data_IF_710747666766
#
_entry.id   IF_710747666766
#
_cell.length_a   1.000
_cell.length_b   1.000
_cell.length_c   1.000
_cell.angle_alpha   90.00
_cell.angle_beta   90.00
_cell.angle_gamma   90.00
#
_symmetry.space_group_name_H-M   'P 1'
#
loop_
_entity.id
_entity.type
_entity.pdbx_description
1 polymer ?
#
# COMPACT_ATOMS: atom_id res chain seq x y z
N UNK A 1 14.71 4.53 -3.81
CA UNK A 1 15.28 4.35 -3.05
C UNK A 1 16.97 4.46 -3.99
N UNK A 2 17.94 5.40 -2.82
CA UNK A 2 19.20 5.76 -2.72
C UNK A 2 20.29 5.21 -4.09
N UNK A 3 20.93 5.28 -4.89
CA UNK A 3 21.08 4.90 -6.14
C UNK A 3 22.78 4.08 -5.34
N UNK A 4 23.04 4.68 -4.78
CA UNK A 4 24.39 3.85 -3.56
C UNK A 4 23.75 3.07 -3.34
N UNK A 5 23.10 2.79 -2.18
CA UNK A 5 22.46 1.36 -1.82
C UNK A 5 22.33 0.51 -3.10
N UNK A 6 21.43 0.41 -3.94
CA UNK A 6 21.47 -0.49 -5.05
C UNK A 6 22.82 -1.18 -5.31
N UNK A 7 23.96 -0.23 -5.27
CA UNK A 7 24.99 -1.16 -5.99
C UNK A 7 25.52 -1.50 -4.64
N UNK A 8 25.78 -1.04 -3.56
CA UNK A 8 26.26 -1.83 -2.32
C UNK A 8 25.49 -3.29 -2.10
N UNK A 9 24.33 -3.37 -2.39
CA UNK A 9 23.37 -4.15 -2.44
C UNK A 9 23.89 -5.55 -3.55
N UNK A 10 23.98 -5.25 -4.45
CA UNK A 10 24.80 -5.80 -5.87
C UNK A 10 25.85 -6.08 -5.39
N UNK A 11 27.05 -5.47 -4.76
CA UNK A 11 28.32 -5.59 -4.19
C UNK A 11 28.24 -6.73 -3.06
N UNK A 12 27.35 -6.51 -2.48
CA UNK A 12 26.85 -7.83 -1.39
C UNK A 12 26.82 -8.93 -1.78
N UNK A 13 26.14 -9.00 -2.83
CA UNK A 13 25.49 -10.16 -3.38
C UNK A 13 26.49 -11.04 -4.17
N UNK A 14 27.03 -10.23 -4.97
CA UNK A 14 28.07 -10.95 -5.66
C UNK A 14 29.31 -11.62 -4.71
N UNK A 15 29.67 -10.84 -3.66
CA UNK A 15 30.35 -11.82 -3.14
C UNK A 15 29.75 -13.05 -1.98
N UNK A 16 28.54 -12.68 -2.22
CA UNK A 16 28.02 -13.89 -1.52
C UNK A 16 27.21 -14.71 -2.28
N UNK A 17 27.91 -15.10 -3.02
CA UNK A 17 27.20 -15.71 -4.64
C UNK A 17 26.92 -17.24 -3.87
N UNK A 18 25.76 -18.37 -4.46
CA UNK A 18 25.66 -19.61 -3.57
C UNK A 18 26.60 -20.54 -4.17
N UNK A 19 27.94 -20.14 -5.22
CA UNK A 19 28.49 -21.19 -5.42
C UNK A 19 30.12 -20.78 -4.75
N UNK A 20 30.34 -19.96 -3.90
CA UNK A 20 31.53 -19.02 -3.34
C UNK A 20 31.58 -18.96 -1.61
N UNK A 21 30.19 -19.69 -1.06
CA UNK A 21 30.74 -20.23 -0.11
C UNK A 21 29.36 -20.68 0.50
N UNK A 22 29.66 -21.16 1.99
CA UNK A 22 28.54 -21.66 2.86
C UNK A 22 27.61 -20.83 4.06
N UNK A 23 27.90 -19.34 4.10
CA UNK A 23 26.94 -19.14 5.13
C UNK A 23 25.48 -18.79 4.83
N UNK A 24 24.97 -18.58 5.66
CA UNK A 24 23.36 -18.10 5.16
C UNK A 24 23.16 -16.91 4.56
N UNK A 25 24.29 -15.92 3.90
CA UNK A 25 24.14 -15.09 2.15
C UNK A 25 24.43 -15.35 1.47
N UNK A 26 25.26 -17.01 1.76
CA UNK A 26 25.70 -17.51 0.39
C UNK A 26 24.51 -18.19 -0.65
N UNK A 27 23.37 -16.96 -0.83
CA UNK A 27 22.45 -17.69 -1.49
C UNK A 27 22.03 -16.45 -2.92
N UNK A 28 23.01 -16.17 -2.95
CA UNK A 28 22.59 -15.00 -4.76
C UNK A 28 23.15 -15.59 -5.72
N UNK A 29 22.27 -15.97 -6.72
CA UNK A 29 23.09 -16.27 -8.49
C UNK A 29 23.44 -14.38 -8.49
N UNK A 30 24.50 -14.71 -8.56
CA UNK A 30 25.25 -13.63 -8.88
C UNK A 30 25.02 -12.79 -10.36
N UNK A 31 24.70 -11.69 -10.57
CA UNK A 31 24.12 -11.46 -11.84
C UNK A 31 24.87 -9.90 -11.93
N UNK A 32 25.17 -8.83 -13.15
CA UNK A 32 25.34 -7.62 -13.60
C UNK A 32 24.12 -6.98 -13.59
N UNK A 33 23.96 -6.64 -12.86
CA UNK A 33 22.56 -5.19 -12.38
C UNK A 33 20.93 -5.80 -11.44
N UNK A 34 20.98 -7.37 -11.62
CA UNK A 34 19.66 -7.94 -10.67
C UNK A 34 20.16 -8.40 -9.53
N UNK A 35 19.21 -8.02 -8.48
CA UNK A 35 19.65 -9.18 -7.27
C UNK A 35 18.59 -10.36 -7.92
N UNK A 36 19.51 -11.48 -7.71
CA UNK A 36 18.66 -12.95 -7.59
C UNK A 36 19.08 -14.02 -6.41
N UNK A 37 17.65 -13.67 -5.41
CA UNK A 37 18.44 -14.63 -4.49
C UNK A 37 17.96 -16.32 -4.79
N UNK A 38 18.63 -17.25 -4.43
CA UNK A 38 18.80 -18.63 -5.22
C UNK A 38 19.62 -19.33 -4.03
N UNK A 39 18.66 -20.22 -3.59
CA UNK A 39 18.73 -21.46 -2.96
C UNK A 39 19.35 -22.75 -3.75
N UNK A 40 20.26 -23.08 -3.40
CA UNK A 40 21.16 -24.45 -4.14
C UNK A 40 20.26 -26.02 -4.02
N UNK A 41 20.29 -25.36 -2.76
CA UNK A 41 19.50 -26.96 -2.08
C UNK A 41 18.23 -26.81 -1.18
N UNK A 42 17.28 -27.31 -0.71
CA UNK A 42 16.15 -27.05 0.23
C UNK A 42 16.49 -27.18 1.55
N UNK A 43 15.93 -25.88 2.51
CA UNK A 43 16.43 -26.02 3.56
C UNK A 43 15.06 -25.41 4.75
N UNK A 44 15.17 -25.45 5.85
CA UNK A 44 14.12 -24.82 6.81
C UNK A 44 12.98 -24.25 6.37
N UNK A 45 13.90 -22.94 5.35
CA UNK A 45 13.41 -21.71 5.34
C UNK A 45 12.56 -21.23 3.93
N UNK A 46 13.64 -22.43 2.35
CA UNK A 46 13.41 -21.86 1.56
C UNK A 46 13.46 -23.06 0.58
N UNK A 47 12.96 -23.72 -0.12
CA UNK A 47 12.96 -24.06 -1.57
C UNK A 47 13.80 -24.60 -2.39
N UNK A 48 14.62 -25.30 -3.09
CA UNK A 48 15.72 -24.82 -4.47
C UNK A 48 15.08 -24.11 -5.05
N UNK A 49 15.74 -22.93 -5.76
CA UNK A 49 15.90 -22.61 -7.27
C UNK A 49 15.57 -20.96 -6.47
N UNK A 50 15.28 -19.80 -7.64
CA UNK A 50 15.23 -18.78 -7.74
C UNK A 50 13.90 -18.50 -6.74
N UNK A 51 14.38 -17.14 -6.19
CA UNK A 51 13.41 -16.77 -4.88
C UNK A 51 12.65 -15.49 -5.53
N UNK A 52 13.14 -14.89 -6.95
CA UNK A 52 12.86 -13.78 -7.25
C UNK A 52 13.91 -13.15 -8.15
N UNK A 53 13.68 -12.18 -8.65
CA UNK A 53 14.66 -11.13 -9.97
C UNK A 53 13.71 -9.75 -9.21
N UNK A 54 14.87 -9.00 -9.22
CA UNK A 54 14.75 -8.04 -8.70
C UNK A 54 15.98 -6.54 -9.52
N UNK A 55 15.05 -5.67 -10.20
CA UNK A 55 15.88 -5.16 -11.24
C UNK A 55 15.67 -3.30 -11.39
N UNK A 56 16.61 -2.39 -11.09
CA UNK A 56 15.50 -0.84 -11.29
C UNK A 56 15.86 -0.41 -12.08
N UNK A 57 14.58 0.48 -11.98
CA UNK A 57 14.51 1.42 -13.45
C UNK A 57 14.94 2.99 -12.67
N UNK A 58 14.85 3.91 -13.61
CA UNK A 58 15.54 5.05 -13.11
C UNK A 58 14.12 5.50 -13.53
N UNK A 59 13.57 5.61 -14.49
CA UNK A 59 12.42 6.59 -15.12
C UNK A 59 11.38 5.63 -15.00
N UNK A 60 10.63 5.48 -14.06
CA UNK A 60 9.24 5.05 -13.63
C UNK A 60 8.31 6.29 -13.47
N UNK A 61 7.80 7.29 -14.14
CA UNK A 61 6.75 8.29 -14.26
C UNK A 61 5.92 7.95 -13.23
N UNK A 62 5.75 9.32 -11.95
CA UNK A 62 4.84 9.24 -11.04
C UNK A 62 5.28 8.31 -10.21
N UNK A 63 6.19 7.62 -10.62
CA UNK A 63 7.30 6.79 -9.01
C UNK A 63 8.57 7.60 -8.77
N UNK A 64 9.26 7.62 -9.94
CA UNK A 64 10.81 8.17 -9.68
C UNK A 64 11.36 9.35 -10.29
N UNK A 65 11.56 10.60 -9.36
CA UNK A 65 12.29 11.79 -9.07
C UNK A 65 13.54 11.85 -9.10
N UNK A 66 14.11 12.54 -9.53
CA UNK A 66 15.55 13.24 -9.63
C UNK A 66 16.70 12.14 -9.30
N UNK A 67 17.50 11.74 -8.54
CA UNK A 67 18.15 10.84 -8.36
C UNK A 67 17.62 9.22 -8.01
N UNK A 68 15.90 8.96 -7.57
CA UNK A 68 15.52 7.81 -7.07
C UNK A 68 15.56 6.54 -8.18
N UNK A 69 15.65 5.47 -7.58
CA UNK A 69 15.73 3.91 -7.80
C UNK A 69 14.12 3.46 -7.80
N UNK A 70 13.52 2.90 -9.12
CA UNK A 70 12.33 2.23 -8.22
C UNK A 70 13.15 0.79 -8.50
N UNK A 71 12.62 0.07 -7.57
CA UNK A 71 12.77 -1.56 -7.71
C UNK A 71 11.53 -2.46 -8.01
N UNK A 72 11.91 -3.05 -9.21
CA UNK A 72 11.00 -3.49 -9.55
C UNK A 72 11.32 -5.21 -9.53
N UNK A 73 10.27 -5.63 -8.98
CA UNK A 73 9.58 -7.25 -9.27
C UNK A 73 9.61 -7.74 -10.09
N UNK A 74 10.14 -8.96 -10.55
CA UNK A 74 9.33 -9.49 -11.58
C UNK A 74 8.79 -10.86 -11.21
N UNK A 75 7.33 -10.86 -11.48
CA UNK A 75 6.55 -11.89 -11.63
C UNK A 75 6.83 -13.26 -12.28
N UNK A 76 6.64 -14.14 -11.47
CA UNK A 76 7.02 -15.65 -12.33
C UNK A 76 6.65 -15.85 -13.27
N UNK A 77 7.52 -16.13 -14.55
CA UNK A 77 7.24 -16.22 -15.89
C UNK A 77 6.32 -17.53 -15.85
N UNK A 78 4.84 -17.26 -17.05
CA UNK A 78 4.08 -18.50 -17.35
C UNK A 78 4.59 -20.04 -17.46
N UNK A 79 5.96 -19.66 -18.11
CA UNK A 79 6.41 -21.23 -18.53
C UNK A 79 7.26 -21.22 -17.40
N UNK A 80 7.47 -21.24 -16.18
CA UNK A 80 8.15 -21.67 -15.00
C UNK A 80 7.43 -22.62 -14.31
N UNK A 81 5.91 -22.04 -14.29
CA UNK A 81 5.01 -22.56 -13.15
C UNK A 81 5.38 -22.54 -11.63
N UNK A 82 5.86 -21.43 -10.76
CA UNK A 82 6.72 -21.21 -9.78
C UNK A 82 5.61 -21.07 -9.24
N UNK A 83 5.29 -21.92 -8.31
CA UNK A 83 4.21 -21.49 -7.05
C UNK A 83 4.97 -19.87 -6.01
N UNK A 84 3.88 -18.98 -6.01
CA UNK A 84 4.07 -17.86 -5.44
C UNK A 84 4.17 -18.39 -4.03
N UNK A 85 5.08 -18.05 -3.18
CA UNK A 85 4.86 -18.49 -1.92
C UNK A 85 6.53 -18.40 -1.20
N UNK A 86 6.82 -17.79 0.20
CA UNK A 86 7.49 -17.23 0.92
C UNK A 86 8.84 -17.95 0.27
N UNK A 87 8.84 -19.76 0.90
CA UNK A 87 9.52 -20.37 0.70
C UNK A 87 10.15 -20.52 -0.84
N UNK A 88 8.98 -20.08 -2.06
CA UNK A 88 9.51 -20.65 -3.22
C UNK A 88 9.55 -19.00 -3.88
N UNK A 89 8.95 -18.75 -4.74
CA UNK A 89 8.92 -17.26 -5.86
C UNK A 89 8.31 -16.20 -4.52
N UNK A 90 8.92 -15.52 -4.12
CA UNK A 90 8.44 -14.36 -3.33
C UNK A 90 7.73 -13.42 -3.59
N UNK A 91 6.21 -13.72 -2.81
CA UNK A 91 5.53 -12.66 -2.83
C UNK A 91 6.05 -11.25 -2.81
N UNK A 92 5.43 -10.22 -3.42
CA UNK A 92 6.06 -9.24 -3.51
C UNK A 92 5.82 -8.24 -2.00
N UNK A 93 5.84 -8.27 -1.40
CA UNK A 93 5.38 -8.04 -0.07
C UNK A 93 6.01 -8.58 0.78
N UNK A 94 6.31 -10.03 0.85
CA UNK A 94 7.27 -11.03 1.25
C UNK A 94 9.01 -9.79 1.12
N UNK A 95 8.93 -9.89 0.02
CA UNK A 95 10.34 -9.51 -0.81
C UNK A 95 10.45 -8.33 -0.32
N UNK A 96 10.10 -7.23 -0.43
CA UNK A 96 9.55 -5.88 0.13
C UNK A 96 10.28 -6.09 1.75
N UNK A 97 9.55 -6.32 2.47
CA UNK A 97 10.01 -7.01 3.81
C UNK A 97 11.25 -7.19 4.21
N UNK A 98 11.56 -8.47 3.34
CA UNK A 98 12.72 -9.18 3.55
C UNK A 98 14.16 -8.23 3.05
N UNK A 99 13.77 -7.50 2.16
CA UNK A 99 14.76 -6.65 1.39
C UNK A 99 15.00 -5.14 2.47
N UNK A 100 13.91 -4.63 3.22
CA UNK A 100 14.11 -3.44 3.72
C UNK A 100 14.84 -3.66 5.14
N UNK A 101 13.81 -5.06 6.05
CA UNK A 101 13.85 -5.54 6.82
C UNK A 101 15.29 -6.95 7.03
N UNK A 102 16.06 -7.28 6.08
CA UNK A 102 16.76 -8.13 6.73
C UNK A 102 18.17 -7.74 5.99
N UNK A 103 17.92 -7.63 4.31
CA UNK A 103 18.94 -7.36 3.69
C UNK A 103 19.59 -6.21 3.72
N UNK A 104 18.77 -4.90 4.05
CA UNK A 104 19.44 -3.50 3.83
C UNK A 104 20.11 -3.73 4.78
N UNK A 105 20.05 -4.05 6.30
CA UNK A 105 20.42 -3.85 7.18
C UNK A 105 21.61 -5.01 7.16
N UNK A 106 21.89 -5.95 6.82
CA UNK A 106 23.23 -6.74 6.59
C UNK A 106 24.19 -5.83 5.17
N UNK A 107 23.66 -5.55 5.12
CA UNK A 107 24.63 -4.79 3.68
C UNK A 107 25.35 -3.57 4.10
N UNK A 108 24.56 -3.22 4.96
CA UNK A 108 24.60 -1.60 6.10
C UNK A 108 26.27 -2.32 6.79
N UNK A 109 26.01 -3.34 7.42
CA UNK A 109 26.85 -4.30 8.41
C UNK A 109 28.24 -4.64 7.82
N UNK A 110 27.74 -5.30 6.71
CA UNK A 110 28.92 -6.03 5.73
C UNK A 110 29.80 -4.50 5.68
N UNK A 111 29.04 -3.49 5.09
CA UNK A 111 30.21 -2.27 4.29
C UNK A 111 30.98 -2.04 5.48
N UNK A 112 30.50 -1.62 7.10
CA UNK A 112 31.07 -0.76 7.87
C UNK A 112 32.18 -2.19 8.24
N UNK A 113 32.24 -3.61 8.17
CA UNK A 113 33.00 -4.30 8.73
C UNK A 113 33.99 -4.84 7.88
N UNK A 114 34.12 -4.85 6.32
CA UNK A 114 34.76 -5.10 5.04
C UNK A 114 35.42 -3.48 5.17
N UNK A 115 35.53 -2.64 5.47
CA UNK A 115 35.95 -0.97 5.95
C UNK A 115 37.62 -1.35 6.82
N UNK A 116 37.32 -2.72 7.94
CA UNK A 116 38.57 -2.14 8.81
C UNK A 116 38.74 -3.93 8.98
N UNK A 117 40.24 -4.17 8.96
CA UNK A 117 40.59 -5.63 9.30
C UNK A 117 41.10 -5.45 10.87
N UNK A 118 40.77 -4.50 11.51
CA UNK A 118 42.01 -4.52 12.66
C UNK A 118 40.77 -3.81 13.58
N UNK A 119 40.45 -4.71 15.33
CA UNK A 119 40.61 -4.91 16.34
C UNK A 119 40.52 -3.15 17.24
N UNK A 120 41.04 -2.00 17.13
CA UNK A 120 41.52 -0.53 17.34
C UNK A 120 39.81 0.38 16.67
N UNK A 121 39.61 -0.46 15.90
CA UNK A 121 38.82 0.44 15.64
C UNK A 121 37.28 0.51 15.71
N UNK A 122 36.73 -0.38 16.80
CA UNK A 122 35.44 -0.74 17.21
C UNK A 122 34.18 0.82 17.82
N UNK A 123 34.75 1.47 17.77
CA UNK A 123 34.29 3.09 18.29
C UNK A 123 34.20 3.94 17.00
N UNK A 124 35.05 3.79 15.95
CA UNK A 124 34.72 4.41 14.53
C UNK A 124 33.44 3.54 13.63
N UNK A 125 33.37 2.21 13.75
CA UNK A 125 32.70 0.90 13.07
C UNK A 125 31.05 1.57 13.78
N UNK A 126 30.95 1.99 14.93
CA UNK A 126 29.42 2.37 15.37
C UNK A 126 29.31 3.96 14.97
N UNK A 127 30.48 4.91 15.07
CA UNK A 127 30.43 6.05 14.54
C UNK A 127 29.83 5.98 12.93
N UNK A 128 30.59 5.69 12.31
CA UNK A 128 30.12 5.11 10.35
C UNK A 128 28.78 4.44 10.32
N UNK A 129 27.99 3.31 11.28
CA UNK A 129 26.98 3.13 11.21
C UNK A 129 26.76 3.44 11.65
N UNK A 130 26.20 4.43 12.38
CA UNK A 130 25.32 5.85 12.73
C UNK A 130 25.09 6.78 11.69
N UNK A 131 26.36 7.02 11.23
CA UNK A 131 26.35 8.11 9.50
C UNK A 131 25.64 7.27 8.36
N UNK A 132 26.04 6.14 8.09
CA UNK A 132 25.18 5.20 7.08
C UNK A 132 23.40 5.16 7.21
N UNK A 133 23.35 5.11 8.38
CA UNK A 133 21.69 5.16 8.90
C UNK A 133 21.31 6.38 9.39
N UNK A 134 21.53 7.67 9.34
CA UNK A 134 21.62 8.36 8.95
C UNK A 134 21.16 9.17 7.49
N UNK A 135 22.41 9.09 6.86
CA UNK A 135 22.07 9.07 5.63
C UNK A 135 20.89 7.93 4.86
N UNK A 136 20.60 6.67 5.48
CA UNK A 136 19.79 6.18 4.86
C UNK A 136 18.10 6.76 5.33
N UNK A 137 18.36 7.24 6.35
CA UNK A 137 17.16 7.95 7.24
C UNK A 137 16.85 9.33 6.46
N UNK A 138 17.72 10.21 6.05
CA UNK A 138 17.66 11.25 5.51
C UNK A 138 17.51 11.19 3.82
N UNK A 139 17.77 9.94 3.49
CA UNK A 139 17.61 9.49 2.08
C UNK A 139 16.13 9.18 1.70
N UNK A 140 14.86 10.05 2.01
CA UNK A 140 13.61 9.55 2.11
C UNK A 140 13.17 8.33 1.89
N UNK A 141 12.40 7.52 3.39
CA UNK A 141 12.18 6.09 2.80
C UNK A 141 12.02 5.40 1.71
N UNK A 142 13.03 3.88 2.08
CA UNK A 142 12.44 3.35 0.87
C UNK A 142 10.86 2.70 0.86
N UNK A 143 9.87 3.87 -0.16
CA UNK A 143 9.13 3.59 0.14
C UNK A 143 8.25 2.70 -0.58
N UNK A 144 6.95 2.35 0.09
CA UNK A 144 6.16 0.99 -0.60
C UNK A 144 5.01 2.08 -1.35
N UNK A 145 5.48 2.00 -2.62
CA UNK A 145 4.63 2.74 -3.72
C UNK A 145 3.75 1.79 -3.91
N UNK A 146 3.76 0.45 -3.26
CA UNK A 146 2.27 -0.25 -3.82
C UNK A 146 1.48 0.25 -3.47
N UNK A 147 0.37 1.22 -4.35
CA UNK A 147 -1.09 1.11 -3.75
C UNK A 147 -1.62 -0.43 -4.16
N UNK A 148 -1.74 -0.89 -2.51
CA UNK A 148 -2.65 -1.99 -2.05
C UNK A 148 -3.98 -1.98 -2.09
N UNK A 149 -4.67 -2.98 -2.11
CA UNK A 149 -6.15 -3.67 -1.87
C UNK A 149 -6.44 -3.84 -1.27
N UNK A 150 -7.87 -3.09 -0.81
CA UNK A 150 -8.99 -3.54 0.45
C UNK A 150 -9.51 -4.58 0.76
N UNK A 151 -10.22 -5.16 -0.36
CA UNK A 151 -10.73 -6.27 0.69
C UNK A 151 -10.09 -7.30 0.65
N UNK A 152 -9.57 -7.69 -0.68
CA UNK A 152 -9.19 -9.10 -0.61
C UNK A 152 -7.68 -9.44 0.08
N UNK A 153 -7.27 -8.48 0.53
CA UNK A 153 -5.64 -8.18 1.76
C UNK A 153 -6.42 -8.20 3.14
N UNK A 154 -7.94 -8.41 3.31
CA UNK A 154 -8.64 -7.70 3.91
C UNK A 154 -8.00 -6.27 5.19
N UNK A 155 -7.15 -5.45 4.20
CA UNK A 155 -6.50 -4.44 4.73
C UNK A 155 -7.72 -3.58 6.02
N UNK A 156 -8.99 -3.66 4.99
CA UNK A 156 -9.79 -2.23 5.38
C UNK A 156 -10.12 -2.95 6.71
N UNK A 157 -10.07 -3.98 7.51
CA UNK A 157 -10.45 -4.40 9.27
C UNK A 157 -9.21 -4.08 10.05
N UNK A 158 -8.22 -3.71 9.17
CA UNK A 158 -7.18 -2.85 10.40
C UNK A 158 -6.95 -1.60 10.10
N UNK A 159 -7.89 -0.85 9.46
CA UNK A 159 -7.80 1.00 8.55
C UNK A 159 -8.86 1.64 9.90
N UNK A 160 -8.15 2.56 10.11
CA UNK A 160 -10.13 3.42 10.74
C UNK A 160 -10.60 3.70 9.39
N UNK A 161 -11.96 4.07 10.28
CA UNK A 161 -13.01 4.51 8.59
C UNK A 161 -12.55 5.91 8.09
N UNK A 162 -11.94 6.76 8.85
CA UNK A 162 -11.83 7.94 8.00
C UNK A 162 -10.84 7.28 6.59
N UNK A 163 -9.57 7.13 7.19
CA UNK A 163 -8.92 6.15 5.94
C UNK A 163 -9.33 5.37 4.62
N UNK A 164 -10.33 4.54 5.71
CA UNK A 164 -11.03 4.17 3.91
C UNK A 164 -11.63 4.90 3.10
N UNK A 165 -12.81 6.03 3.53
CA UNK A 165 -13.29 7.19 3.11
C UNK A 165 -12.75 8.04 2.26
N UNK A 166 -11.66 8.12 3.01
CA UNK A 166 -10.55 9.08 2.25
C UNK A 166 -9.96 8.48 0.94
N UNK A 167 -9.32 7.14 1.18
CA UNK A 167 -9.42 6.48 -0.18
C UNK A 167 -10.10 6.33 -0.93
N UNK A 168 -11.16 5.56 -1.08
CA UNK A 168 -12.11 5.67 -1.66
C UNK A 168 -13.10 7.27 -2.20
N UNK A 169 -12.80 8.50 -1.52
CA UNK A 169 -13.06 9.67 -1.93
C UNK A 169 -12.16 9.84 -3.38
N UNK A 170 -10.75 9.83 -2.90
CA UNK A 170 -9.31 10.05 -3.74
C UNK A 170 -9.88 9.26 -4.88
N UNK A 171 -10.24 7.64 -4.93
CA UNK A 171 -10.83 6.63 -6.15
C UNK A 171 -11.77 7.60 -7.18
N UNK A 172 -12.84 7.84 -6.26
CA UNK A 172 -13.94 8.48 -6.86
C UNK A 172 -13.85 9.41 -7.63
N UNK A 173 -12.96 10.62 -6.96
CA UNK A 173 -12.62 11.68 -7.73
C UNK A 173 -12.11 11.88 -9.09
N UNK A 174 -11.40 11.05 -9.21
CA UNK A 174 -10.42 10.19 -10.45
C UNK A 174 -11.05 9.64 -11.73
N UNK A 175 -11.74 9.10 -11.62
CA UNK A 175 -12.45 7.47 -11.80
C UNK A 175 -13.71 8.12 -12.63
N UNK A 176 -13.64 7.57 -13.81
CA UNK A 176 -15.48 7.84 -14.57
C UNK A 176 -16.61 7.24 -15.03
N UNK A 177 -15.57 5.94 -15.00
CA UNK A 177 -16.19 4.77 -15.95
C UNK A 177 -16.68 3.44 -14.45
N UNK A 178 -17.84 3.61 -14.04
CA UNK A 178 -18.08 2.26 -13.35
C UNK A 178 -18.93 2.40 -13.20
N UNK A 179 -20.08 1.84 -13.02
CA UNK A 179 -21.34 1.39 -13.26
C UNK A 179 -21.84 0.84 -11.34
N UNK A 180 -23.03 2.00 -10.81
CA UNK A 180 -23.22 2.18 -9.70
C UNK A 180 -24.63 1.74 -9.44
N UNK A 181 -25.45 0.54 -9.05
CA UNK A 181 -26.41 0.59 -8.82
C UNK A 181 -27.25 1.34 -7.66
N UNK A 182 -28.59 1.76 -7.51
CA UNK A 182 -29.41 1.89 -6.83
C UNK A 182 -29.23 1.63 -5.61
N UNK A 183 -29.29 0.33 -5.04
CA UNK A 183 -28.89 -0.22 -4.16
C UNK A 183 -27.59 -0.05 -3.38
N UNK A 184 -26.63 -0.24 -4.30
CA UNK A 184 -24.97 0.55 -3.68
C UNK A 184 -25.32 2.11 -2.81
N UNK A 185 -25.90 3.02 -3.66
CA UNK A 185 -25.87 4.33 -3.45
C UNK A 185 -26.91 4.17 -2.36
N UNK A 186 -28.48 3.05 -2.30
CA UNK A 186 -29.16 3.46 -1.26
C UNK A 186 -27.80 2.72 0.45
N UNK A 187 -26.97 2.06 -0.22
CA UNK A 187 -25.93 1.72 1.18
C UNK A 187 -24.96 2.56 1.80
N UNK A 188 -24.47 3.26 0.60
CA UNK A 188 -23.51 5.10 1.19
C UNK A 188 -24.38 5.61 1.66
N UNK A 189 -25.76 5.82 1.40
CA UNK A 189 -26.46 7.33 1.89
C UNK A 189 -26.82 6.06 3.82
N UNK A 190 -27.14 4.93 4.00
CA UNK A 190 -27.52 4.41 5.03
C UNK A 190 -25.87 4.27 5.87
N UNK A 191 -24.77 3.94 5.33
CA UNK A 191 -23.57 4.31 6.27
C UNK A 191 -23.16 5.94 6.57
N UNK A 192 -23.68 7.05 5.63
CA UNK A 192 -23.71 8.51 6.06
C UNK A 192 -24.96 8.45 7.04
N UNK A 193 -25.99 8.28 7.32
CA UNK A 193 -26.66 8.41 8.28
C UNK A 193 -26.22 8.12 9.29
N UNK A 194 -25.82 6.41 9.41
CA UNK A 194 -24.80 6.26 10.95
C UNK A 194 -23.50 7.24 11.23
N UNK A 195 -22.97 7.52 10.44
CA UNK A 195 -21.64 8.56 11.02
C UNK A 195 -22.79 10.27 11.52
N UNK A 196 -23.72 10.49 10.57
CA UNK A 196 -24.44 11.49 10.74
C UNK A 196 -24.94 11.45 12.59
N UNK A 197 -24.82 10.41 13.29
CA UNK A 197 -25.52 10.10 14.78
C UNK A 197 -24.24 10.64 15.63
N UNK A 198 -23.22 11.14 15.15
CA UNK A 198 -22.16 11.32 16.38
C UNK A 198 -22.38 12.86 15.78
N UNK A 199 -22.63 13.55 15.23
CA UNK A 199 -23.04 15.38 15.24
C UNK A 199 -21.64 15.86 14.85
N UNK A 200 -21.08 15.18 13.85
CA UNK A 200 -19.52 16.04 13.61
C UNK A 200 -19.71 16.26 12.38
N UNK A 201 -18.67 17.31 11.58
CA UNK A 201 -18.42 17.75 10.23
C UNK A 201 -19.93 19.10 10.85
N UNK A 202 -19.54 20.37 9.51
CA UNK A 202 -19.91 21.32 9.81
C UNK A 202 -21.42 20.93 9.03
N UNK A 203 -22.88 21.28 9.17
CA UNK A 203 -23.91 21.24 8.66
C UNK A 203 -23.86 21.64 7.26
N UNK A 204 -23.27 23.30 6.83
CA UNK A 204 -23.52 23.64 5.50
C UNK A 204 -22.26 22.86 4.57
N UNK A 205 -21.04 21.92 5.09
CA UNK A 205 -19.93 21.33 3.89
C UNK A 205 -21.02 19.62 4.07
N UNK A 206 -21.35 19.35 4.45
CA UNK A 206 -22.40 18.15 4.27
C UNK A 206 -23.51 18.84 3.70
N UNK A 207 -24.55 19.09 3.80
CA UNK A 207 -25.48 19.64 3.00
C UNK A 207 -25.28 20.14 1.70
N UNK A 208 -24.07 20.87 1.45
CA UNK A 208 -23.41 21.50 0.16
C UNK A 208 -22.96 20.39 -0.68
N UNK A 209 -22.51 19.37 0.19
CA UNK A 209 -21.76 17.89 -0.59
C UNK A 209 -22.89 17.40 -1.16
N UNK A 210 -24.15 17.40 -0.37
CA UNK A 210 -24.92 15.90 -0.46
C UNK A 210 -26.50 16.95 -1.83
N UNK A 211 -25.83 18.39 -2.30
CA UNK A 211 -26.85 19.01 -2.80
C UNK A 211 -28.38 19.27 -2.42
N UNK A 212 -27.97 19.55 -0.73
CA UNK A 212 -29.47 19.67 0.09
C UNK A 212 -29.60 21.26 0.00
N UNK A 213 -30.82 21.30 -0.46
CA UNK A 213 -31.33 22.54 -0.27
C UNK A 213 -32.28 22.80 0.58
N UNK A 214 -32.32 23.78 1.20
CA UNK A 214 -33.28 24.91 2.47
C UNK A 214 -32.65 24.80 3.35
N UNK A 215 -33.45 25.15 4.78
CA UNK A 215 -32.44 25.28 5.68
C UNK A 215 -32.66 24.31 6.70
N UNK A 216 -31.16 23.79 7.14
CA UNK A 216 -30.59 22.58 7.90
C UNK A 216 -30.42 23.01 8.85
N UNK A 217 -30.53 22.75 10.01
CA UNK A 217 -30.66 22.67 11.61
C UNK A 217 -30.38 22.16 12.57
N UNK A 218 -29.94 20.65 11.87
CA UNK A 218 -29.60 19.55 12.39
C UNK A 218 -28.52 18.40 11.43
N UNK A 219 -27.76 17.57 11.98
CA UNK A 219 -27.59 16.45 11.27
C UNK A 219 -28.63 15.48 11.05
N UNK A 220 -29.49 15.52 12.44
CA UNK A 220 -30.67 14.84 12.11
C UNK A 220 -32.18 14.97 10.68
N UNK A 221 -31.47 16.32 10.69
CA UNK A 221 -32.39 16.55 9.34
C UNK A 221 -31.80 16.29 8.07
N UNK A 222 -30.55 16.03 7.80
CA UNK A 222 -30.23 15.86 6.93
C UNK A 222 -30.29 14.21 7.09
N UNK A 223 -30.44 13.29 7.78
CA UNK A 223 -31.00 11.64 7.83
C UNK A 223 -31.95 11.38 7.43
N UNK A 224 -33.44 12.35 7.65
CA UNK A 224 -34.43 12.17 7.44
C UNK A 224 -34.72 12.64 5.70
N UNK A 225 -33.35 14.02 5.11
CA UNK A 225 -33.61 13.84 3.81
C UNK A 225 -33.12 12.62 2.88
N UNK A 226 -31.97 12.04 3.38
CA UNK A 226 -31.71 10.77 3.17
C UNK A 226 -32.47 9.95 3.18
N UNK A 227 -33.17 9.60 4.27
CA UNK A 227 -34.12 8.22 4.27
C UNK A 227 -34.75 8.30 3.05
N UNK A 228 -35.76 9.33 3.03
CA UNK A 228 -36.55 10.00 1.83
C UNK A 228 -36.45 9.87 0.87
N UNK A 229 -34.80 9.98 0.28
CA UNK A 229 -34.11 9.74 -1.04
C UNK A 229 -34.36 8.62 -1.27
N UNK A 230 -34.23 7.55 0.03
CA UNK A 230 -33.93 6.18 -0.03
C UNK A 230 -35.32 5.78 -0.05
N UNK A 231 -35.82 6.01 0.28
CA UNK A 231 -37.66 5.09 0.60
C UNK A 231 -37.86 5.78 -0.96
N UNK A 232 -37.78 7.02 -1.75
CA UNK A 232 -38.36 7.01 -3.05
C UNK A 232 -37.98 6.12 -4.29
N UNK A 233 -36.97 5.47 -3.99
CA UNK A 233 -35.58 4.85 -4.68
C UNK A 233 -35.43 5.21 -6.46
N UNK A 234 -35.72 6.79 -6.37
CA UNK A 234 -34.87 8.05 -7.42
C UNK A 234 -33.64 8.11 -6.83
N UNK A 235 -32.65 6.97 -6.27
CA UNK A 235 -31.36 7.38 -6.21
C UNK A 235 -30.33 7.67 -7.65
N UNK A 236 -29.92 9.10 -7.73
CA UNK A 236 -28.73 9.42 -8.60
C UNK A 236 -27.65 8.31 -7.88
N UNK A 237 -27.03 7.24 -8.98
CA UNK A 237 -26.28 6.40 -8.69
C UNK A 237 -24.59 7.39 -9.84
N UNK A 238 -24.67 8.30 -9.75
CA UNK A 238 -23.78 9.11 -10.30
C UNK A 238 -22.49 8.85 -9.96
N UNK A 239 -21.06 8.35 -10.47
CA UNK A 239 -20.09 8.91 -9.88
C UNK A 239 -19.49 10.05 -9.17
N UNK A 240 -20.13 10.99 -9.21
CA UNK A 240 -20.22 12.64 -8.86
C UNK A 240 -20.99 12.19 -7.55
N UNK A 241 -22.22 11.80 -7.59
CA UNK A 241 -22.78 11.41 -6.09
C UNK A 241 -22.17 10.85 -4.80
N UNK A 242 -21.61 9.61 -5.74
CA UNK A 242 -20.59 8.64 -4.73
C UNK A 242 -19.43 9.88 -4.15
N UNK A 243 -18.77 10.17 -5.21
CA UNK A 243 -17.70 11.33 -4.58
C UNK A 243 -18.02 12.54 -3.60
N UNK A 244 -19.51 13.00 -3.66
CA UNK A 244 -19.81 14.10 -3.30
C UNK A 244 -20.17 13.59 -1.84
N UNK A 245 -21.11 12.31 -1.93
CA UNK A 245 -21.08 11.66 -0.18
C UNK A 245 -20.26 10.69 0.32
N UNK A 246 -19.05 10.56 0.16
CA UNK A 246 -17.67 10.45 0.15
C UNK A 246 -17.19 11.37 1.28
N UNK A 247 -17.41 12.60 0.16
CA UNK A 247 -17.23 13.83 1.10
C UNK A 247 -17.96 14.44 2.49
N UNK A 248 -19.52 14.31 2.02
CA UNK A 248 -19.74 14.33 3.27
C UNK A 248 -19.67 13.36 4.65
N UNK A 249 -19.21 11.82 4.00
CA UNK A 249 -18.96 10.57 4.91
C UNK A 249 -17.39 11.35 6.08
N UNK A 250 -16.35 11.61 4.84
CA UNK A 250 -15.26 12.49 5.52
C UNK A 250 -15.75 13.40 6.41
N UNK A 251 -16.17 14.65 6.55
CA UNK A 251 -17.12 15.57 7.30
C UNK A 251 -17.37 14.97 8.26
N UNK A 252 -18.16 13.89 8.40
CA UNK A 252 -19.12 13.48 9.59
C UNK A 252 -18.49 12.48 10.06
N UNK A 253 -17.19 11.96 9.39
CA UNK A 253 -16.35 10.91 10.28
C UNK A 253 -15.45 11.78 11.28
N UNK A 254 -15.37 12.71 11.08
CA UNK A 254 -14.07 13.56 11.84
C UNK A 254 -12.30 13.19 12.15
N UNK A 255 -11.92 13.40 12.81
CA UNK A 255 -10.78 12.85 12.49
C UNK A 255 -10.15 11.30 13.16
N UNK A 256 -11.16 11.26 14.19
CA UNK A 256 -11.52 9.63 14.36
C UNK A 256 -12.60 8.95 14.64
N UNK A 257 -12.62 7.63 14.48
CA UNK A 257 -13.69 6.83 14.40
C UNK A 257 -14.13 6.05 16.18
N UNK A 258 -13.60 6.51 16.82
CA UNK A 258 -13.43 5.48 18.50
C UNK A 258 -14.52 6.11 18.63
N UNK A 259 -15.84 7.29 18.47
CA UNK A 259 -16.90 7.24 19.13
C UNK A 259 -18.14 6.32 18.30
N UNK A 260 -17.74 5.84 17.00
CA UNK A 260 -18.78 5.13 16.34
C UNK A 260 -18.78 3.41 17.03
N UNK A 261 -19.69 3.11 17.28
CA UNK A 261 -19.33 1.46 17.93
C UNK A 261 -19.32 0.11 16.88
N UNK A 262 -18.64 -0.89 17.82
CA UNK A 262 -18.08 -1.93 16.95
C UNK A 262 -19.30 -2.17 16.09
N UNK A 263 -20.38 -2.33 16.09
CA UNK A 263 -21.61 -2.63 15.22
C UNK A 263 -22.13 -1.99 14.53
N UNK A 264 -22.21 -0.37 14.47
CA UNK A 264 -21.90 0.47 13.84
C UNK A 264 -20.96 0.49 12.38
N UNK A 265 -19.53 0.45 12.59
CA UNK A 265 -18.46 0.27 12.01
C UNK A 265 -18.18 -1.53 11.43
N UNK A 266 -18.93 -2.08 11.29
CA UNK A 266 -19.14 -3.73 10.70
C UNK A 266 -20.12 -3.49 9.86
N UNK A 267 -21.44 -2.38 9.98
CA UNK A 267 -22.17 -2.21 9.63
C UNK A 267 -22.14 -0.98 8.15
N UNK A 268 -20.94 -0.24 8.31
CA UNK A 268 -20.76 0.89 7.57
C UNK A 268 -19.51 0.22 6.78
N UNK A 269 -18.95 -0.94 6.99
CA UNK A 269 -17.73 -1.43 6.56
C UNK A 269 -18.84 -1.99 4.99
N UNK A 270 -19.61 -2.89 5.88
CA UNK A 270 -20.49 -4.32 4.98
C UNK A 270 -21.32 -2.61 3.61
N UNK A 271 -21.73 -2.14 4.19
CA UNK A 271 -22.11 -0.44 2.92
C UNK A 271 -20.88 0.03 2.07
N UNK A 272 -19.65 -0.17 2.31
CA UNK A 272 -18.72 0.29 1.55
C UNK A 272 -18.17 -0.70 1.36
N UNK A 273 -18.33 -2.13 1.18
CA UNK A 273 -17.78 -2.99 0.64
C UNK A 273 -17.84 -2.91 -0.48
N UNK A 274 -18.95 -2.78 -1.97
CA UNK A 274 -18.81 -2.78 -3.23
C UNK A 274 -17.99 -1.61 -3.77
N UNK A 275 -18.20 -0.82 -2.95
CA UNK A 275 -16.65 0.41 -3.72
C UNK A 275 -15.39 0.42 -3.15
N UNK A 276 -15.33 -0.50 -1.94
CA UNK A 276 -13.81 -1.35 -1.57
C UNK A 276 -13.68 -2.38 -3.04
N UNK A 277 -14.51 -3.01 -3.35
CA UNK A 277 -14.07 -4.10 -4.62
C UNK A 277 -14.31 -3.41 -5.62
N UNK A 278 -14.94 -2.55 -6.59
CA UNK A 278 -14.09 -1.34 -7.32
C UNK A 278 -13.13 -0.82 -7.63
N UNK A 279 -12.64 -0.13 -6.21
CA UNK A 279 -11.68 0.37 -6.19
C UNK A 279 -10.24 -0.91 -5.87
N UNK A 280 -10.51 -2.36 -5.59
CA UNK A 280 -9.21 -2.94 -5.95
C UNK A 280 -9.35 -3.61 -8.00
N UNK A 281 -10.69 -3.42 -8.01
CA UNK A 281 -10.98 -3.95 -9.48
C UNK A 281 -10.22 -3.17 -10.48
N UNK A 282 -9.98 -1.49 -10.16
CA UNK A 282 -9.63 -0.93 -11.08
C UNK A 282 -8.23 -0.66 -10.89
N UNK A 283 -7.95 -0.77 -9.69
CA UNK A 283 -6.17 -1.04 -9.33
C UNK A 283 -5.48 -2.12 -9.65
N UNK A 284 -6.43 -3.41 -9.88
CA UNK A 284 -5.81 -4.59 -10.99
C UNK A 284 -5.94 -3.79 -12.06
N UNK A 285 -6.48 -3.69 -12.65
CA UNK A 285 -6.53 -3.00 -14.28
C UNK A 285 -5.41 -1.96 -13.97
N UNK A 286 -5.39 -1.00 -13.60
CA UNK A 286 -4.02 -0.21 -13.66
C UNK A 286 -2.45 -0.09 -13.53
N UNK A 287 -2.40 -1.40 -12.55
CA UNK A 287 -1.35 -2.18 -12.42
C UNK A 287 -0.84 -3.11 -13.50
N UNK A 288 -1.89 -3.88 -14.56
CA UNK A 288 -1.44 -3.91 -15.70
C UNK A 288 -1.85 -2.88 -16.92
N UNK A 289 -2.08 -1.59 -16.63
CA UNK A 289 -2.06 -0.92 -18.00
C UNK A 289 -1.10 0.11 -17.87
N UNK A 290 -0.98 1.20 -16.90
CA UNK A 290 0.09 1.99 -16.47
C UNK A 290 0.77 2.40 -17.04
N UNK A 291 1.80 0.82 -17.19
CA UNK A 291 3.08 0.52 -17.58
C UNK A 291 3.63 0.10 -18.60
N UNK A 292 2.64 -0.59 -19.39
CA UNK A 292 2.99 -0.87 -20.98
C UNK A 292 2.67 0.53 -21.86
#
# INVERSE_FOLDING_TARGET
>A
MPEWLWWDILGFANVHDFGEGDTEWHFFDGALGCLKPYSKTDNDTYKRGHHGIFHISRKLEGITYGHDLALLWTPPDIIFDKEVSPQKWWPCDFAYAWITERLIPEVINWKVSGSFNEAKYIFSRSRKKRALLEQLNAAAEIGDVRTLELVKSQRYKNMGLHKIVEILQSHFTLFVTTYISTDEMAGLYRALILLLKGKRGHLSYISGSLSIQGPIDSHLTISEILDKRISSGKLDSGISNVDYTLRAMMAACGDDDKWISEEEKCSIHEMLLPFMRLYDQDLLVRRHSKWI
#
